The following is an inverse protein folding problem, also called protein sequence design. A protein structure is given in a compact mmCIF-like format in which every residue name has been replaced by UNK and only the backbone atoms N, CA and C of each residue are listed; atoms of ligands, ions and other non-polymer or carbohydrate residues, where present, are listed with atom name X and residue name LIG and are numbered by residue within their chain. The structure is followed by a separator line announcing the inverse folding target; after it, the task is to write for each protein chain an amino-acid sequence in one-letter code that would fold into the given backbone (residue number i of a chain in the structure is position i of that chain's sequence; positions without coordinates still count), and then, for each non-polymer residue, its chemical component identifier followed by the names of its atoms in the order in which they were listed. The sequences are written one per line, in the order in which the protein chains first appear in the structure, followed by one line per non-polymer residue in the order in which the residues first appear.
data_IF_651666395077
#
_entry.id   IF_651666395077
#
_cell.length_a   1.000
_cell.length_b   1.000
_cell.length_c   1.000
_cell.angle_alpha   90.00
_cell.angle_beta   90.00
_cell.angle_gamma   90.00
#
_symmetry.space_group_name_H-M   'P 1'
#
loop_
_entity.id
_entity.type
_entity.pdbx_description
1 polymer ?
#
# COMPACT_ATOMS: atom_id res chain seq x y z
N UNK A 1 -18.48 -27.46 0.24
CA UNK A 1 -17.92 -26.17 -0.42
C UNK A 1 -17.69 -24.91 0.81
N UNK A 2 -18.68 -25.27 1.31
CA UNK A 2 -18.72 -24.24 3.22
C UNK A 2 -17.48 -24.18 3.90
N UNK A 3 -17.33 -25.71 4.50
CA UNK A 3 -16.49 -25.71 4.75
C UNK A 3 -14.91 -25.21 4.78
N UNK A 4 -14.52 -25.82 3.41
CA UNK A 4 -12.99 -24.78 2.78
C UNK A 4 -13.30 -23.21 3.04
N UNK A 5 -14.07 -22.76 2.88
CA UNK A 5 -14.42 -21.17 3.00
C UNK A 5 -13.79 -20.84 4.58
N UNK A 6 -14.54 -21.37 5.50
CA UNK A 6 -14.49 -21.16 6.84
C UNK A 6 -13.04 -21.27 7.40
N UNK A 7 -12.29 -22.58 6.69
CA UNK A 7 -11.23 -22.79 6.85
C UNK A 7 -10.16 -21.76 6.48
N UNK A 8 -9.90 -21.09 5.46
CA UNK A 8 -9.64 -19.72 4.54
C UNK A 8 -9.63 -18.83 5.08
N UNK A 9 -10.80 -18.52 5.56
CA UNK A 9 -11.78 -17.43 6.08
C UNK A 9 -10.63 -17.07 7.65
N UNK A 10 -10.56 -18.30 8.36
CA UNK A 10 -9.81 -18.26 9.83
C UNK A 10 -8.29 -18.22 9.44
N UNK A 11 -7.69 -19.28 8.86
CA UNK A 11 -6.36 -18.82 8.85
C UNK A 11 -6.12 -17.38 8.02
N UNK A 12 -6.89 -16.97 7.24
CA UNK A 12 -6.71 -15.20 6.59
C UNK A 12 -6.50 -14.84 8.18
N UNK A 13 -7.48 -14.51 9.17
CA UNK A 13 -7.63 -13.80 10.26
C UNK A 13 -6.34 -14.22 10.81
N UNK A 14 -6.28 -15.45 11.32
CA UNK A 14 -4.95 -15.59 12.07
C UNK A 14 -3.65 -14.86 11.55
N UNK A 15 -3.49 -15.08 10.57
CA UNK A 15 -2.69 -14.53 9.60
C UNK A 15 -2.55 -12.83 9.91
N UNK A 16 -3.46 -12.37 9.58
CA UNK A 16 -3.73 -10.93 9.93
C UNK A 16 -3.61 -10.41 11.29
N UNK A 17 -3.87 -11.52 11.90
CA UNK A 17 -3.59 -11.39 13.66
C UNK A 17 -1.97 -11.32 13.88
N UNK A 18 -1.21 -12.10 13.39
CA UNK A 18 0.26 -12.46 13.68
C UNK A 18 0.71 -11.24 12.76
N UNK A 19 0.35 -10.67 11.74
CA UNK A 19 0.72 -9.60 11.26
C UNK A 19 0.74 -8.14 12.17
N UNK A 20 -0.34 -8.29 12.55
CA UNK A 20 -0.54 -6.85 13.11
C UNK A 20 0.63 -7.21 14.65
N UNK A 21 0.16 -8.40 15.48
CA UNK A 21 0.98 -8.37 17.09
C UNK A 21 2.59 -8.76 17.08
N UNK A 22 2.95 -9.54 15.81
CA UNK A 22 4.52 -10.20 15.92
C UNK A 22 5.32 -9.31 14.91
N UNK A 23 4.27 -8.87 13.50
CA UNK A 23 5.34 -8.30 12.79
C UNK A 23 5.15 -6.92 12.59
N UNK A 24 4.36 -6.20 13.49
CA UNK A 24 3.88 -4.87 13.99
C UNK A 24 3.71 -4.02 12.48
N UNK A 25 2.83 -4.70 12.05
CA UNK A 25 2.58 -3.95 10.41
C UNK A 25 1.47 -2.76 10.48
N UNK A 26 1.40 -1.71 9.92
CA UNK A 26 0.69 -0.54 9.74
C UNK A 26 -0.69 -1.16 9.47
N UNK A 27 -1.54 -0.32 10.00
CA UNK A 27 -3.15 -0.48 9.35
C UNK A 27 -3.25 -0.64 7.70
N UNK A 28 -2.62 0.06 6.87
CA UNK A 28 -2.83 0.46 5.85
C UNK A 28 -2.49 -0.78 4.90
N UNK A 29 -1.58 -1.76 6.33
CA UNK A 29 -0.36 -2.90 5.46
C UNK A 29 -1.47 -4.04 5.18
N UNK A 30 -2.02 -4.03 6.33
CA UNK A 30 -3.20 -4.98 6.97
C UNK A 30 -4.63 -4.80 6.16
N UNK A 31 -5.30 -3.82 5.82
CA UNK A 31 -5.92 -3.40 4.94
C UNK A 31 -5.71 -4.03 3.64
N UNK A 32 -4.67 -3.50 3.02
CA UNK A 32 -4.27 -4.31 1.63
C UNK A 32 -4.21 -5.68 1.72
N UNK A 33 -3.54 -6.64 3.04
CA UNK A 33 -3.04 -7.89 2.81
C UNK A 33 -4.48 -8.36 2.71
N UNK A 34 -5.49 -7.96 3.67
CA UNK A 34 -6.72 -8.33 3.47
C UNK A 34 -7.47 -8.11 2.67
N UNK A 35 -7.40 -7.07 1.63
CA UNK A 35 -8.20 -7.10 0.29
C UNK A 35 -7.86 -7.67 -0.64
N UNK A 36 -6.23 -8.44 -0.97
CA UNK A 36 -5.54 -9.29 -1.96
C UNK A 36 -5.75 -10.45 -1.25
N UNK A 37 -5.93 -10.68 -0.11
CA UNK A 37 -5.93 -12.25 0.03
C UNK A 37 -7.59 -12.59 -0.33
N UNK A 38 -8.29 -11.71 0.54
CA UNK A 38 -9.84 -11.73 -0.03
C UNK A 38 -10.02 -12.33 -1.82
N UNK A 39 -9.55 -11.06 -2.65
CA UNK A 39 -9.44 -11.44 -3.67
C UNK A 39 -8.82 -12.86 -4.38
N UNK A 40 -7.72 -13.69 -3.71
CA UNK A 40 -7.66 -14.43 -4.27
C UNK A 40 -8.04 -15.63 -3.87
N UNK A 41 -8.78 -15.30 -2.40
CA UNK A 41 -10.08 -16.58 -2.18
C UNK A 41 -11.58 -16.88 -3.19
N UNK A 42 -11.82 -15.31 -3.63
CA UNK A 42 -13.05 -15.02 -4.69
C UNK A 42 -13.04 -15.62 -5.68
N UNK A 43 -11.62 -15.55 -6.47
CA UNK A 43 -11.12 -16.40 -7.96
C UNK A 43 -10.45 -17.62 -7.77
N UNK A 44 -10.69 -18.37 -6.48
CA UNK A 44 -10.32 -19.50 -6.27
C UNK A 44 -11.70 -20.55 -6.43
N UNK A 45 -12.89 -20.04 -5.29
CA UNK A 45 -14.14 -20.26 -5.62
C UNK A 45 -14.72 -20.03 -6.39
N UNK A 46 -14.92 -18.93 -7.21
CA UNK A 46 -15.59 -18.90 -8.83
C UNK A 46 -14.50 -19.98 -9.51
N UNK A 47 -13.73 -20.19 -9.51
CA UNK A 47 -13.22 -21.25 -10.56
C UNK A 47 -13.52 -22.84 -10.36
N UNK A 48 -13.58 -22.88 -9.40
CA UNK A 48 -13.83 -24.04 -8.32
C UNK A 48 -12.08 -24.62 -7.78
N UNK A 49 -11.43 -24.59 -7.51
CA UNK A 49 -9.87 -24.70 -7.83
C UNK A 49 -9.58 -24.94 -6.18
N UNK A 50 -8.60 -25.70 -6.00
CA UNK A 50 -8.12 -25.82 -4.97
C UNK A 50 -7.13 -24.83 -4.69
N UNK A 51 -7.07 -24.04 -3.91
CA UNK A 51 -6.33 -22.45 -3.19
C UNK A 51 -4.53 -22.81 -3.01
N UNK A 52 -4.15 -23.67 -2.06
CA UNK A 52 -3.08 -24.37 -2.20
C UNK A 52 -2.26 -24.82 -3.56
N UNK A 53 -2.97 -25.27 -4.43
CA UNK A 53 -2.39 -25.92 -5.62
C UNK A 53 -1.59 -24.49 -6.30
N UNK A 54 -0.32 -25.13 -6.99
CA UNK A 54 0.31 -24.43 -7.96
C UNK A 54 -0.20 -23.79 -8.81
N UNK A 55 -1.10 -24.49 -9.91
CA UNK A 55 -1.66 -23.70 -10.66
C UNK A 55 -3.03 -22.99 -10.51
N UNK A 56 -3.24 -23.23 -9.41
CA UNK A 56 -4.38 -22.11 -8.89
C UNK A 56 -3.82 -21.15 -8.58
N UNK A 57 -2.48 -20.58 -8.43
CA UNK A 57 -1.57 -19.47 -7.92
C UNK A 57 -1.06 -19.21 -9.56
N UNK A 58 -1.06 -20.01 -10.08
CA UNK A 58 -0.04 -19.79 -11.49
C UNK A 58 -1.63 -18.61 -12.38
N UNK A 59 -2.84 -19.02 -12.83
CA UNK A 59 -3.60 -18.65 -12.95
C UNK A 59 -4.60 -17.57 -12.44
N UNK A 60 -4.21 -17.50 -11.32
CA UNK A 60 -4.42 -16.20 -10.28
C UNK A 60 -3.23 -14.94 -11.08
N UNK A 61 -2.04 -15.10 -11.00
CA UNK A 61 -0.95 -14.26 -11.39
C UNK A 61 -1.66 -13.82 -13.40
N UNK A 62 -1.48 -15.11 -13.74
CA UNK A 62 -2.01 -14.83 -15.30
C UNK A 62 -3.32 -13.38 -14.82
N UNK A 63 -4.45 -13.93 -14.33
CA UNK A 63 -5.44 -13.12 -14.28
C UNK A 63 -5.15 -11.53 -13.72
N UNK A 64 -4.09 -11.18 -12.59
CA UNK A 64 -3.80 -10.09 -12.39
C UNK A 64 -2.80 -9.49 -13.55
N UNK A 65 -1.76 -10.18 -14.25
CA UNK A 65 -1.23 -9.40 -15.48
C UNK A 65 -2.35 -8.86 -16.76
N UNK A 66 -3.50 -9.49 -16.55
CA UNK A 66 -4.62 -9.13 -17.52
C UNK A 66 -5.20 -7.75 -16.78
N UNK A 67 -5.19 -7.52 -15.57
CA UNK A 67 -6.45 -6.90 -14.54
C UNK A 67 -5.55 -5.49 -14.29
N UNK A 68 -4.51 -5.64 -13.74
CA UNK A 68 -3.51 -4.63 -12.99
C UNK A 68 -2.53 -4.41 -13.35
N UNK A 69 -2.12 -2.74 -13.38
CA UNK A 69 -0.68 -2.66 -13.54
C UNK A 69 0.57 -2.88 -12.88
N UNK A 70 1.65 -3.53 -13.60
CA UNK A 70 2.86 -4.09 -13.20
C UNK A 70 3.47 -4.34 -11.73
N UNK A 71 3.07 -2.80 -10.92
CA UNK A 71 3.17 -1.95 -9.43
C UNK A 71 2.08 -2.85 -8.84
N UNK A 72 0.74 -3.05 -9.10
CA UNK A 72 -0.11 -3.82 -8.66
C UNK A 72 -0.31 -5.54 -8.32
N UNK A 73 0.05 -5.65 -9.22
CA UNK A 73 0.53 -7.16 -9.19
C UNK A 73 1.62 -7.45 -8.79
N UNK A 74 2.86 -6.91 -9.13
CA UNK A 74 4.28 -7.21 -7.30
C UNK A 74 3.62 -7.06 -5.82
N UNK A 75 2.65 -6.51 -5.77
CA UNK A 75 2.43 -5.56 -4.02
C UNK A 75 1.38 -7.04 -4.29
N UNK A 76 0.18 -7.59 -4.72
CA UNK A 76 -0.85 -8.69 -4.35
C UNK A 76 -0.04 -9.80 -4.25
N UNK A 77 0.88 -10.64 -5.17
CA UNK A 77 1.73 -11.40 -5.67
C UNK A 77 2.37 -11.24 -4.07
N UNK A 78 3.15 -10.43 -4.07
CA UNK A 78 4.07 -10.09 -2.21
C UNK A 78 2.81 -10.57 -1.33
N UNK A 79 2.01 -10.08 -1.03
CA UNK A 79 1.65 -10.10 -0.33
C UNK A 79 0.51 -11.91 0.02
N UNK A 80 0.38 -12.34 -0.93
CA UNK A 80 -0.12 -13.83 -1.24
C UNK A 80 1.20 -14.76 -0.84
N UNK A 81 2.85 -14.21 -1.21
CA UNK A 81 3.95 -15.36 -0.93
C UNK A 81 4.00 -14.88 0.87
N UNK A 82 3.89 -13.59 1.52
CA UNK A 82 3.50 -13.78 2.44
C UNK A 82 2.89 -14.34 3.52
N UNK A 83 1.98 -15.04 2.90
CA UNK A 83 0.93 -15.53 3.48
C UNK A 83 1.59 -17.05 3.75
N UNK A 84 1.26 -17.35 2.30
CA UNK A 84 2.16 -18.54 1.91
C UNK A 84 2.88 -19.34 2.84
N UNK A 85 4.15 -18.08 3.29
CA UNK A 85 4.98 -18.18 3.77
C UNK A 85 5.25 -18.88 5.34
N UNK A 86 3.88 -17.51 5.95
CA UNK A 86 3.27 -18.28 7.03
C UNK A 86 2.80 -19.25 7.34
N UNK A 87 2.02 -19.68 6.40
CA UNK A 87 1.31 -21.13 6.19
C UNK A 87 2.24 -22.48 6.41
N UNK A 88 3.23 -22.35 5.86
CA UNK A 88 4.37 -23.42 5.55
C UNK A 88 5.17 -23.32 7.23
N UNK A 89 5.38 -22.04 7.96
CA UNK A 89 5.81 -21.95 9.33
C UNK A 89 5.29 -22.17 10.46
N UNK A 90 3.73 -21.97 10.05
CA UNK A 90 3.10 -22.60 11.21
C UNK A 90 2.45 -23.55 10.98
N UNK A 91 3.20 -24.59 10.26
CA UNK A 91 3.01 -25.79 9.95
C UNK A 91 1.84 -26.49 9.23
N UNK A 92 0.92 -25.38 8.87
CA UNK A 92 -0.36 -25.70 8.06
C UNK A 92 -0.33 -26.02 6.71
N UNK A 93 0.75 -25.93 6.15
CA UNK A 93 0.63 -26.68 4.66
C UNK A 93 2.19 -27.25 4.59
N UNK A 94 2.29 -28.82 4.48
CA UNK A 94 3.80 -29.48 3.95
C UNK A 94 4.63 -28.54 3.01
N UNK A 95 4.07 -27.93 2.47
CA UNK A 95 5.28 -27.22 1.02
C UNK A 95 4.47 -26.28 0.45
N UNK A 96 5.21 -25.09 0.38
CA UNK A 96 4.69 -23.67 -0.25
C UNK A 96 4.83 -23.97 -1.59
N UNK A 97 3.50 -23.78 -2.37
CA UNK A 97 3.58 -23.58 -3.75
C UNK A 97 4.48 -22.31 -4.35
N UNK A 98 4.46 -21.55 -3.29
CA UNK A 98 5.15 -20.44 -4.14
C UNK A 98 7.37 -20.84 -4.83
N UNK A 99 7.53 -22.12 -3.90
CA UNK A 99 8.79 -22.30 -4.21
C UNK A 99 9.44 -22.48 -5.76
N UNK A 100 7.79 -23.36 -6.20
CA UNK A 100 8.01 -24.12 -7.50
C UNK A 100 7.75 -22.83 -8.96
N UNK A 101 7.38 -21.77 -8.24
CA UNK A 101 6.96 -20.58 -9.09
C UNK A 101 7.47 -19.70 -9.53
N UNK A 102 7.67 -19.21 -10.96
CA UNK A 102 9.08 -18.19 -11.50
C UNK A 102 8.36 -17.25 -11.83
N UNK A 103 8.13 -15.92 -10.93
CA UNK A 103 7.52 -14.68 -11.30
C UNK A 103 8.79 -13.85 -11.88
N UNK A 104 8.72 -13.55 -13.40
CA UNK A 104 9.14 -12.39 -13.63
C UNK A 104 8.01 -11.59 -14.06
N UNK A 105 8.63 -9.67 -13.60
CA UNK A 105 8.25 -8.97 -13.40
C UNK A 105 9.04 -7.97 -14.45
N UNK A 106 8.30 -7.55 -15.66
CA UNK A 106 9.06 -6.35 -16.36
C UNK A 106 8.35 -5.38 -15.73
N UNK A 107 9.36 -4.31 -14.93
CA UNK A 107 8.64 -2.99 -14.43
C UNK A 107 9.68 -2.00 -15.34
N UNK A 108 9.03 -1.03 -16.20
CA UNK A 108 9.80 -0.11 -16.83
C UNK A 108 10.64 0.72 -15.40
N UNK A 109 11.88 1.04 -16.08
CA UNK A 109 12.40 2.07 -15.24
C UNK A 109 11.83 3.47 -15.37
N UNK A 110 11.30 4.04 -14.72
CA UNK A 110 10.53 5.33 -14.80
C UNK A 110 11.42 6.14 -14.07
N UNK A 111 11.75 7.50 -14.23
CA UNK A 111 12.72 8.25 -13.44
C UNK A 111 11.97 8.83 -12.95
N UNK A 112 12.07 9.02 -11.89
CA UNK A 112 11.00 10.40 -10.77
C UNK A 112 10.64 11.66 -11.29
N UNK A 113 9.76 11.77 -11.15
CA UNK A 113 9.32 13.22 -12.01
C UNK A 113 9.26 14.05 -10.96
N UNK A 114 11.04 14.93 -11.19
CA UNK A 114 10.89 16.30 -10.36
C UNK A 114 10.11 17.71 -10.61
N UNK A 115 9.49 18.21 -9.83
CA UNK A 115 8.82 19.73 -9.85
C UNK A 115 9.91 20.82 -10.30
N UNK A 116 10.12 21.59 -11.56
CA UNK A 116 11.46 22.23 -11.71
C UNK A 116 11.46 23.50 -10.24
N UNK A 117 12.49 24.12 -9.79
CA UNK A 117 12.82 24.94 -8.99
C UNK A 117 11.81 26.32 -9.68
N UNK A 118 11.05 26.83 -10.71
CA UNK A 118 11.11 27.73 -10.99
C UNK A 118 9.06 27.60 -10.87
N UNK A 119 8.72 26.54 -10.95
CA UNK A 119 7.42 26.19 -10.84
C UNK A 119 6.85 26.51 -8.85
N UNK A 120 8.08 25.88 -8.47
CA UNK A 120 7.93 26.10 -6.70
C UNK A 120 7.97 27.44 -6.15
N UNK A 121 9.15 28.26 -6.95
CA UNK A 121 8.75 29.69 -6.51
C UNK A 121 7.88 30.40 -6.64
N UNK A 122 6.84 29.62 -7.82
CA UNK A 122 5.88 30.56 -8.67
C UNK A 122 5.19 29.89 -7.23
N UNK A 123 4.72 28.91 -6.87
CA UNK A 123 3.81 27.95 -6.22
C UNK A 123 4.00 28.62 -4.81
N UNK A 124 5.00 28.98 -4.02
CA UNK A 124 4.99 29.72 -3.02
C UNK A 124 4.88 31.53 -3.03
N UNK A 125 5.34 31.95 -4.52
CA UNK A 125 5.12 33.18 -4.66
C UNK A 125 3.29 33.55 -4.20
N UNK A 126 2.77 32.48 -5.10
CA UNK A 126 1.25 32.67 -5.00
C UNK A 126 0.77 32.20 -3.37
N UNK A 127 0.71 31.78 -3.14
CA UNK A 127 0.23 31.51 -1.84
C UNK A 127 0.64 32.79 -0.76
N UNK A 128 2.24 33.55 -1.25
CA UNK A 128 2.20 34.65 -0.35
C UNK A 128 1.23 35.66 -0.73
N UNK A 129 0.75 35.58 -1.78
CA UNK A 129 -0.06 36.63 -2.75
C UNK A 129 -1.53 36.83 -1.93
N UNK A 130 -2.47 35.20 -1.94
CA UNK A 130 -3.21 34.77 -0.94
C UNK A 130 -3.18 35.74 0.32
N UNK A 131 -1.87 35.58 1.15
CA UNK A 131 -2.05 35.76 2.14
C UNK A 131 -1.72 37.55 2.28
N UNK A 132 -1.61 37.95 1.51
CA UNK A 132 -1.57 39.70 1.23
C UNK A 132 -3.03 39.91 0.76
N UNK A 133 -3.62 39.60 -0.11
CA UNK A 133 -4.74 39.50 -0.31
C UNK A 133 -6.22 39.39 0.36
N UNK A 134 -5.59 38.70 1.34
CA UNK A 134 -7.17 38.18 2.83
C UNK A 134 -7.21 38.93 3.33
N UNK A 135 -9.05 39.36 3.37
CA UNK A 135 -9.13 40.69 3.93
C UNK A 135 -9.94 40.35 5.43
N UNK A 136 -10.10 39.12 5.75
CA UNK A 136 -10.70 38.01 6.68
C UNK A 136 -9.16 38.09 7.86
N UNK A 137 -9.29 37.75 9.24
CA UNK A 137 -8.45 37.21 10.03
C UNK A 137 -8.50 35.76 9.84
N UNK A 138 -9.68 35.04 9.48
CA UNK A 138 -9.58 33.71 9.40
C UNK A 138 -8.80 33.31 7.65
N UNK A 139 -9.29 34.12 7.08
CA UNK A 139 -8.46 33.94 5.85
C UNK A 139 -7.08 34.18 5.52
N UNK A 140 -6.48 35.14 6.15
CA UNK A 140 -5.18 35.12 6.86
C UNK A 140 -4.61 34.14 7.41
N UNK A 141 -5.23 33.49 7.98
CA UNK A 141 -4.20 32.16 9.05
C UNK A 141 -4.94 31.13 8.08
N UNK A 142 -5.77 31.16 7.15
CA UNK A 142 -6.20 30.10 6.40
C UNK A 142 -4.80 29.94 5.28
N UNK A 143 -4.77 31.15 4.31
CA UNK A 143 -3.42 31.48 3.68
C UNK A 143 -2.15 31.77 4.55
N UNK A 144 -2.15 32.02 5.65
CA UNK A 144 -0.46 31.62 6.45
C UNK A 144 -0.13 30.12 6.77
N UNK A 145 -1.32 29.35 6.47
CA UNK A 145 -0.80 27.86 7.15
C UNK A 145 -0.49 27.29 5.37
N UNK A 146 -1.21 27.27 4.86
CA UNK A 146 -0.90 26.81 3.24
C UNK A 146 0.42 27.68 2.96
N UNK A 147 0.92 28.86 3.86
CA UNK A 147 2.26 29.23 3.11
C UNK A 147 3.65 28.22 3.59
N UNK A 148 3.52 28.19 4.85
CA UNK A 148 4.03 27.60 5.92
C UNK A 148 4.03 26.28 5.56
N UNK A 149 2.94 25.52 4.91
CA UNK A 149 3.02 24.49 4.52
C UNK A 149 3.53 23.99 3.20
N UNK A 150 3.71 24.70 2.43
CA UNK A 150 4.53 24.66 1.11
C UNK A 150 6.18 24.93 1.47
N UNK A 151 6.28 25.67 2.58
CA UNK A 151 7.69 25.89 2.06
C UNK A 151 8.24 25.07 3.32
N UNK A 152 7.88 24.33 4.61
CA UNK A 152 7.91 23.14 5.39
C UNK A 152 8.94 21.79 4.33
N UNK A 153 7.15 21.60 3.32
CA UNK A 153 7.59 20.41 2.51
C UNK A 153 8.72 20.81 1.36
N UNK A 154 8.89 21.82 1.02
CA UNK A 154 10.42 22.33 0.08
C UNK A 154 11.46 22.61 1.02
N UNK A 155 11.51 23.19 2.16
CA UNK A 155 12.95 22.84 3.21
C UNK A 155 13.61 21.72 3.51
N UNK A 156 12.27 21.03 4.10
CA UNK A 156 12.91 19.84 4.63
C UNK A 156 12.77 18.86 3.69
N UNK A 157 12.23 18.38 3.03
CA UNK A 157 11.84 17.74 2.03
C UNK A 157 10.67 16.34 3.26
N UNK A 158 10.13 16.87 4.23
CA UNK A 158 9.23 15.48 4.99
C UNK A 158 7.86 15.25 3.89
N UNK A 159 7.53 13.94 4.31
CA UNK A 159 6.57 13.54 3.88
C UNK A 159 4.99 14.21 4.36
N UNK A 160 4.34 14.52 3.54
CA UNK A 160 2.85 14.82 4.53
C UNK A 160 2.38 14.34 5.29
N UNK A 161 2.15 12.80 5.24
CA UNK A 161 2.32 12.55 6.83
C UNK A 161 3.05 12.86 7.62
N UNK A 162 4.11 13.04 7.64
CA UNK A 162 5.25 13.35 8.45
C UNK A 162 4.47 15.09 9.29
N UNK A 163 4.68 16.01 8.18
CA UNK A 163 4.18 17.37 8.63
C UNK A 163 2.83 17.13 9.21
N UNK A 164 1.90 16.63 8.89
CA UNK A 164 0.35 16.14 9.48
C UNK A 164 0.91 15.89 10.99
N UNK A 165 1.85 15.11 11.72
CA UNK A 165 1.76 14.66 12.69
C UNK A 165 2.79 15.51 13.16
N UNK A 166 3.19 16.38 13.04
CA UNK A 166 4.39 17.17 13.73
C UNK A 166 3.52 18.54 14.80
N UNK A 167 4.34 18.51 16.24
CA UNK A 167 4.07 18.59 16.94
C UNK A 167 4.64 20.46 17.42
N UNK A 168 4.45 21.13 18.02
CA UNK A 168 4.80 22.11 18.41
C UNK A 168 6.84 22.08 19.40
N UNK A 169 6.18 21.03 19.84
CA UNK A 169 7.67 20.62 21.02
C UNK A 169 8.59 19.75 20.02
N UNK A 170 8.62 19.79 18.45
CA UNK A 170 9.65 19.10 17.38
C UNK A 170 10.08 19.94 16.70
N UNK A 171 9.44 21.49 16.89
CA UNK A 171 10.29 22.54 16.11
C UNK A 171 10.74 23.49 17.06
N UNK A 172 12.44 23.30 16.78
CA UNK A 172 13.29 24.33 17.65
C UNK A 172 13.37 26.03 16.74
#
# INVERSE_FOLDING_TARGET
MEIKNVQANNLTTDYLKFCLSRKNLDQKTIKSYTIDLRQYFEFTMESAIEWTNKKSIEQYIDLLHCKYKPKSVKRKIASLKAFFHYLEIEELIDINPFHKIQIKYKEPFILPKTIPINNIEQIIRFAYLQLTKAKTEYAKKVALRNALILELLFATGMRISELCTLTTEQID
#
